data_IF_078192742413
#
_entry.id   IF_078192742413
#
_cell.length_a   1.000
_cell.length_b   1.000
_cell.length_c   1.000
_cell.angle_alpha   90.00
_cell.angle_beta   90.00
_cell.angle_gamma   90.00
#
_symmetry.space_group_name_H-M   'P 1'
#
loop_
_entity.id
_entity.type
_entity.pdbx_description
1 polymer ?
#
# COMPACT_ATOMS: atom_id res chain seq x y z
N UNK A 1 -32.73 34.60 20.83
CA UNK A 1 -31.64 34.98 19.79
C UNK A 1 -31.68 32.93 19.63
N UNK A 2 -31.49 32.38 18.68
CA UNK A 2 -31.48 30.70 18.33
C UNK A 2 -30.21 30.96 18.42
N UNK A 3 -29.82 29.81 18.91
CA UNK A 3 -28.35 29.07 19.30
C UNK A 3 -27.88 28.52 18.21
N UNK A 4 -26.36 28.88 17.47
CA UNK A 4 -26.52 28.61 16.36
C UNK A 4 -26.33 26.89 16.86
N UNK A 5 -26.85 26.15 15.62
CA UNK A 5 -27.07 24.86 15.67
C UNK A 5 -25.78 24.15 15.86
N UNK A 6 -25.22 23.22 16.37
CA UNK A 6 -23.32 22.46 16.42
C UNK A 6 -23.36 22.38 15.09
N UNK A 7 -23.72 22.46 14.23
CA UNK A 7 -23.70 22.25 12.94
C UNK A 7 -22.44 23.47 12.21
N UNK A 8 -23.55 24.55 12.78
CA UNK A 8 -22.45 25.89 12.14
C UNK A 8 -21.15 25.91 12.88
N UNK A 9 -21.15 25.63 14.40
CA UNK A 9 -19.97 25.52 14.91
C UNK A 9 -19.06 24.95 14.77
N UNK A 10 -19.59 23.50 13.66
CA UNK A 10 -18.79 22.52 13.52
C UNK A 10 -17.79 23.11 11.70
N UNK A 11 -18.86 23.44 11.08
CA UNK A 11 -18.13 24.27 10.16
C UNK A 11 -17.30 25.02 10.14
N UNK A 12 -17.31 26.30 11.11
CA UNK A 12 -16.79 26.94 11.36
C UNK A 12 -15.09 26.29 11.90
N UNK A 13 -15.22 25.34 12.78
CA UNK A 13 -14.02 24.87 12.77
C UNK A 13 -13.53 24.20 12.47
N UNK A 14 -14.46 23.25 11.52
CA UNK A 14 -13.32 22.99 9.46
C UNK A 14 -12.42 23.85 9.11
N UNK A 15 -13.60 25.16 9.27
CA UNK A 15 -13.03 26.15 8.26
C UNK A 15 -11.49 26.39 8.61
N UNK A 16 -11.35 26.69 10.29
CA UNK A 16 -10.44 27.29 11.02
C UNK A 16 -9.11 25.90 10.63
N UNK A 17 -9.69 25.09 10.68
CA UNK A 17 -8.67 23.66 10.29
C UNK A 17 -8.32 23.82 8.89
N UNK A 18 -8.58 24.28 8.17
CA UNK A 18 -8.39 24.31 6.41
C UNK A 18 -7.80 25.34 6.77
N UNK A 19 -7.74 26.16 6.78
CA UNK A 19 -6.94 27.30 6.62
C UNK A 19 -5.28 27.47 7.22
N UNK A 20 -5.54 26.76 8.28
CA UNK A 20 -4.28 26.16 9.13
C UNK A 20 -3.39 25.91 7.81
N UNK A 21 -3.59 24.96 6.84
CA UNK A 21 -2.51 24.50 5.71
C UNK A 21 -2.54 25.20 4.63
N UNK A 22 -2.97 26.75 4.67
CA UNK A 22 -2.19 27.86 3.51
C UNK A 22 -0.83 28.50 3.97
N UNK A 23 -0.44 27.79 4.91
CA UNK A 23 1.06 28.07 5.18
C UNK A 23 2.16 26.94 5.08
N UNK A 24 2.98 27.30 4.73
CA UNK A 24 4.61 26.80 4.20
C UNK A 24 5.02 25.50 5.61
N UNK A 25 4.23 25.71 6.53
CA UNK A 25 4.61 24.11 7.89
C UNK A 25 4.66 23.21 7.01
N UNK A 26 6.00 22.56 7.84
CA UNK A 26 6.65 21.23 6.71
C UNK A 26 5.66 20.14 7.08
N UNK A 27 5.08 20.16 8.04
CA UNK A 27 3.48 19.26 8.14
C UNK A 27 2.69 19.00 7.13
N UNK A 28 2.39 20.25 6.39
CA UNK A 28 1.14 20.92 5.59
C UNK A 28 1.99 19.37 4.13
N UNK A 29 1.77 18.95 4.26
CA UNK A 29 2.08 17.42 2.72
C UNK A 29 1.32 17.20 1.61
N UNK A 30 0.39 18.18 1.67
CA UNK A 30 -0.35 18.35 0.59
C UNK A 30 -0.30 18.03 -1.29
N UNK A 31 0.84 17.82 -1.33
CA UNK A 31 1.64 17.02 -2.26
C UNK A 31 1.92 15.59 -1.85
N UNK A 32 1.85 15.19 -0.77
CA UNK A 32 2.19 13.68 -0.38
C UNK A 32 1.66 12.63 -1.62
N UNK A 33 0.74 13.12 -2.45
CA UNK A 33 -0.46 12.60 -3.20
C UNK A 33 0.53 11.53 -4.22
N UNK A 34 1.89 12.07 -4.08
CA UNK A 34 3.09 11.30 -4.56
C UNK A 34 3.88 10.44 -3.95
N UNK A 35 3.89 10.29 -2.93
CA UNK A 35 4.22 9.63 -1.37
C UNK A 35 3.62 8.16 -1.23
N UNK A 36 4.57 6.98 -1.03
CA UNK A 36 4.23 5.85 -0.78
C UNK A 36 3.12 5.88 0.72
N UNK A 37 2.26 5.13 0.25
CA UNK A 37 0.96 5.22 1.55
C UNK A 37 1.50 4.08 2.27
N UNK A 38 1.76 4.28 3.86
CA UNK A 38 2.43 3.60 4.89
C UNK A 38 1.08 2.58 4.92
N UNK A 39 0.33 2.72 4.99
CA UNK A 39 -1.13 1.85 5.47
C UNK A 39 -1.69 0.98 4.11
N UNK A 40 -1.51 1.76 3.20
CA UNK A 40 -1.29 0.63 1.38
C UNK A 40 -0.27 -0.53 1.55
N UNK A 41 0.90 0.15 1.89
CA UNK A 41 1.97 -0.84 2.04
C UNK A 41 1.72 -1.99 3.14
N UNK A 42 1.40 -1.60 4.19
CA UNK A 42 0.72 -2.73 5.38
C UNK A 42 -0.42 -3.44 5.17
N UNK A 43 -1.06 -3.21 4.23
CA UNK A 43 -2.35 -3.78 3.63
C UNK A 43 -1.92 -4.50 2.22
N UNK A 44 -0.96 -4.52 1.66
CA UNK A 44 -0.32 -5.42 0.68
C UNK A 44 0.41 -6.42 1.17
N UNK A 45 1.14 -6.27 2.40
CA UNK A 45 1.92 -6.81 3.36
C UNK A 45 0.95 -8.07 3.85
N UNK A 46 -0.11 -7.34 4.53
CA UNK A 46 -1.33 -8.67 4.83
C UNK A 46 -1.98 -9.01 3.85
N UNK A 47 -1.77 -9.12 2.33
CA UNK A 47 -2.17 -9.88 1.68
C UNK A 47 -1.22 -10.75 1.27
N UNK A 48 0.01 -10.68 1.11
CA UNK A 48 1.05 -11.33 0.85
C UNK A 48 1.29 -12.51 2.18
N UNK A 49 0.91 -12.41 3.19
CA UNK A 49 1.51 -13.24 4.64
C UNK A 49 0.46 -14.15 4.32
N UNK A 50 -0.60 -14.33 4.07
CA UNK A 50 -1.67 -15.95 3.77
C UNK A 50 -1.18 -16.88 2.57
N UNK A 51 -0.50 -15.98 1.76
CA UNK A 51 0.03 -16.79 0.26
C UNK A 51 1.41 -17.45 0.83
N UNK A 52 2.11 -16.87 1.72
CA UNK A 52 3.57 -17.32 1.82
C UNK A 52 2.96 -18.73 2.66
N UNK A 53 2.09 -18.48 3.96
CA UNK A 53 1.87 -19.31 5.05
C UNK A 53 0.44 -19.63 5.13
N UNK A 54 -0.01 -20.48 3.55
CA UNK A 54 -1.06 -20.98 3.45
C UNK A 54 -1.32 -22.20 4.08
N UNK A 55 -2.64 -22.01 4.58
CA UNK A 55 -3.48 -23.10 5.44
C UNK A 55 -3.35 -22.70 7.45
N UNK A 56 -2.68 -21.57 7.67
CA UNK A 56 -2.50 -21.38 9.14
C UNK A 56 -3.71 -20.18 8.94
N UNK A 57 -4.12 -19.49 7.80
CA UNK A 57 -4.83 -18.47 7.87
C UNK A 57 -5.97 -18.67 7.18
N UNK A 58 -6.11 -19.95 6.58
CA UNK A 58 -7.59 -20.27 5.87
C UNK A 58 -8.72 -20.72 6.56
N UNK A 59 -9.57 -19.51 6.41
CA UNK A 59 -10.99 -19.84 7.27
C UNK A 59 -11.83 -20.76 6.59
N UNK A 60 -11.25 -21.27 5.18
CA UNK A 60 -12.06 -22.39 4.91
C UNK A 60 -10.91 -23.93 4.50
N UNK A 61 -12.01 -24.90 4.29
CA UNK A 61 -11.04 -26.28 3.87
C UNK A 61 -10.02 -26.11 2.77
N UNK A 62 -8.86 -26.30 2.45
CA UNK A 62 -7.71 -25.82 1.71
C UNK A 62 -7.01 -27.37 1.11
N UNK A 63 -7.28 -27.73 -0.24
CA UNK A 63 -6.65 -28.74 -0.91
C UNK A 63 -6.56 -28.53 -1.73
N UNK A 64 -6.07 -29.27 -2.75
CA UNK A 64 -5.23 -29.61 -4.33
C UNK A 64 -5.74 -28.02 -4.87
N UNK A 65 -6.96 -29.16 -5.10
CA UNK A 65 -8.17 -28.09 -5.58
C UNK A 65 -8.17 -26.82 -6.07
N UNK A 66 -8.83 -26.20 -4.82
CA UNK A 66 -8.81 -24.70 -4.29
C UNK A 66 -7.67 -24.02 -4.21
N UNK A 67 -5.92 -24.57 -3.68
CA UNK A 67 -5.27 -23.88 -3.66
C UNK A 67 -4.97 -22.82 -4.70
N UNK A 68 -5.16 -23.36 -5.76
CA UNK A 68 -4.46 -22.06 -6.65
C UNK A 68 -5.58 -21.09 -6.69
N UNK A 69 -6.74 -21.25 -6.58
CA UNK A 69 -7.50 -19.99 -6.22
C UNK A 69 -7.23 -19.44 -5.24
N UNK A 70 -6.77 -19.90 -3.90
CA UNK A 70 -7.00 -19.00 -2.91
C UNK A 70 -5.26 -18.28 -2.67
N UNK A 71 -4.87 -18.64 -3.43
CA UNK A 71 -3.47 -18.44 -3.20
C UNK A 71 -3.37 -16.93 -4.70
N UNK A 72 -4.26 -17.02 -5.39
CA UNK A 72 -4.47 -15.82 -6.22
C UNK A 72 -5.39 -15.00 -5.97
N UNK A 73 -6.63 -15.17 -4.91
CA UNK A 73 -7.20 -14.27 -3.54
C UNK A 73 -6.23 -13.20 -2.93
N UNK A 74 -5.31 -13.86 -2.41
CA UNK A 74 -4.00 -13.47 -1.90
C UNK A 74 -3.16 -12.50 -2.80
N UNK A 75 -2.76 -13.00 -3.89
CA UNK A 75 -1.95 -11.91 -5.17
C UNK A 75 -1.88 -10.96 -5.57
N UNK A 76 -3.75 -10.92 -6.03
CA UNK A 76 -3.86 -9.67 -6.82
C UNK A 76 -4.03 -8.70 -6.18
N UNK A 77 -4.88 -8.50 -5.26
CA UNK A 77 -4.78 -7.41 -3.82
C UNK A 77 -3.55 -7.12 -3.66
N UNK A 78 -2.42 -7.90 -3.53
CA UNK A 78 -1.28 -7.74 -3.02
C UNK A 78 -0.14 -6.59 -4.49
N UNK A 79 -0.65 -7.57 -5.75
CA UNK A 79 -0.03 -6.93 -7.18
C UNK A 79 -0.40 -5.54 -6.85
N UNK A 80 -1.81 -5.30 -7.25
CA UNK A 80 -2.20 -4.02 -7.43
C UNK A 80 -1.57 -3.32 -6.49
N UNK A 81 -2.16 -3.02 -5.02
CA UNK A 81 -1.58 -2.06 -4.44
C UNK A 81 0.55 -2.20 -4.19
N UNK A 82 1.02 -2.75 -4.37
CA UNK A 82 2.70 -3.06 -4.43
C UNK A 82 2.98 -1.76 -5.40
N UNK A 83 1.85 -2.60 -6.65
CA UNK A 83 2.70 -1.59 -8.16
C UNK A 83 2.07 -0.52 -8.19
N UNK A 84 1.10 0.09 -7.25
CA UNK A 84 1.00 1.46 -6.94
C UNK A 84 1.47 2.44 -6.31
N UNK A 85 2.00 1.85 -5.03
CA UNK A 85 2.70 2.08 -3.98
C UNK A 85 4.38 2.26 -4.69
N UNK A 86 5.29 1.29 -5.51
CA UNK A 86 6.14 1.37 -6.05
C UNK A 86 6.38 2.42 -7.06
N UNK A 87 4.94 2.34 -8.08
CA UNK A 87 4.87 3.61 -8.93
C UNK A 87 4.89 5.46 -8.10
N UNK A 88 4.59 5.37 -7.02
CA UNK A 88 4.64 6.39 -5.90
C UNK A 88 5.56 6.54 -5.50
N UNK A 89 6.73 5.91 -5.21
CA UNK A 89 7.85 5.82 -4.44
C UNK A 89 9.09 6.28 -5.61
N UNK A 90 9.33 5.15 -7.03
CA UNK A 90 9.70 6.08 -7.98
C UNK A 90 9.59 7.88 -8.13
N UNK A 91 8.18 7.71 -8.46
CA UNK A 91 7.71 8.96 -8.95
C UNK A 91 8.35 10.46 -8.21
N UNK A 92 8.19 9.88 -6.53
CA UNK A 92 8.84 10.66 -5.75
C UNK A 92 10.29 10.72 -5.85
N UNK A 93 11.35 10.17 -6.31
CA UNK A 93 12.39 9.73 -5.97
C UNK A 93 13.04 10.23 -7.65
N UNK A 94 12.66 10.46 -8.36
CA UNK A 94 12.80 11.19 -9.59
C UNK A 94 12.30 12.95 -9.61
N UNK A 95 11.39 12.97 -8.73
CA UNK A 95 11.38 14.48 -8.28
C UNK A 95 11.94 15.07 -7.44
N UNK A 96 12.37 14.27 -6.90
CA UNK A 96 13.71 14.81 -5.61
C UNK A 96 14.85 14.24 -6.33
N UNK A 97 14.79 14.09 -7.54
CA UNK A 97 16.76 14.12 -8.45
C UNK A 97 17.43 13.07 -7.76
N UNK A 98 16.67 11.84 -6.73
CA UNK A 98 17.43 10.59 -6.56
C UNK A 98 17.41 9.28 -7.44
N UNK A 99 16.66 9.19 -8.62
CA UNK A 99 16.82 8.55 -9.61
C UNK A 99 18.17 8.94 -10.49
N UNK A 100 19.05 7.37 -10.04
CA UNK A 100 20.42 7.60 -11.33
C UNK A 100 19.60 7.19 -12.74
N UNK A 101 18.59 6.79 -13.01
CA UNK A 101 18.46 6.57 -14.34
C UNK A 101 16.77 6.62 -14.32
N UNK A 102 15.80 6.73 -15.61
CA UNK A 102 14.63 7.02 -16.17
C UNK A 102 14.25 5.24 -15.41
N UNK A 103 12.58 5.30 -15.22
CA UNK A 103 11.97 3.58 -15.07
C UNK A 103 11.32 3.68 -16.09
N UNK A 104 11.85 2.93 -16.90
CA UNK A 104 10.36 2.45 -18.32
C UNK A 104 8.88 2.01 -17.65
N UNK A 105 8.23 1.97 -18.78
CA UNK A 105 7.01 1.74 -17.85
C UNK A 105 6.80 0.60 -17.79
N UNK A 106 5.66 -0.27 -17.04
CA UNK A 106 5.95 -1.27 -16.59
C UNK A 106 6.87 -1.98 -15.29
N UNK A 107 7.77 -1.20 -15.15
CA UNK A 107 8.89 -1.00 -14.19
C UNK A 107 8.68 -2.18 -12.93
N UNK A 108 7.49 -0.82 -12.34
CA UNK A 108 7.00 -1.33 -10.83
C UNK A 108 5.92 -3.11 -10.89
N UNK A 109 5.73 -3.37 -12.30
CA UNK A 109 4.73 -4.29 -12.19
C UNK A 109 6.30 -5.97 -12.37
N UNK A 110 6.99 -5.40 -12.77
CA UNK A 110 8.62 -6.11 -13.14
C UNK A 110 9.24 -6.39 -12.04
N UNK A 111 8.92 -5.44 -11.15
CA UNK A 111 9.33 -5.39 -9.60
C UNK A 111 8.39 -6.41 -8.80
N UNK A 112 7.50 -6.41 -8.91
CA UNK A 112 6.09 -7.50 -8.34
C UNK A 112 6.53 -8.47 -8.22
N UNK A 113 6.34 -8.81 -9.94
CA UNK A 113 6.41 -10.04 -10.88
C UNK A 113 7.63 -10.95 -9.91
N UNK A 114 8.99 -9.72 -9.77
CA UNK A 114 10.00 -10.50 -9.69
C UNK A 114 10.12 -11.21 -7.58
N UNK A 115 9.30 -10.36 -7.04
CA UNK A 115 9.12 -10.17 -5.44
C UNK A 115 8.13 -11.91 -5.93
N UNK A 116 7.25 -11.98 -6.38
CA UNK A 116 6.39 -12.75 -6.32
C UNK A 116 6.66 -14.30 -7.26
N UNK A 117 7.85 -14.06 -8.05
CA UNK A 117 8.88 -15.32 -8.51
C UNK A 117 9.16 -15.83 -7.48
N UNK A 118 10.34 -14.97 -5.98
CA UNK A 118 11.18 -15.27 -4.89
C UNK A 118 9.97 -15.93 -4.22
N UNK A 119 8.44 -15.87 -4.18
CA UNK A 119 8.04 -16.48 -2.66
C UNK A 119 8.43 -17.94 -2.57
N UNK A 120 8.38 -18.71 -3.76
CA UNK A 120 8.64 -20.12 -3.37
C UNK A 120 9.86 -20.35 -2.81
N UNK A 121 10.92 -19.38 -3.00
CA UNK A 121 11.61 -19.72 -2.53
C UNK A 121 12.20 -19.06 -1.00
N UNK A 122 11.56 -17.95 -1.09
CA UNK A 122 11.22 -17.17 0.72
C UNK A 122 10.74 -18.15 1.62
N UNK A 123 9.65 -18.85 1.01
CA UNK A 123 9.01 -20.16 1.66
C UNK A 123 9.64 -21.20 2.47
N UNK A 124 10.95 -21.31 1.70
CA UNK A 124 12.13 -22.53 1.74
C UNK A 124 12.51 -22.28 3.30
N UNK A 125 13.30 -20.82 3.05
CA UNK A 125 13.89 -19.83 4.18
C UNK A 125 12.75 -20.03 5.09
N UNK A 126 11.62 -19.38 5.02
CA UNK A 126 10.91 -19.08 6.20
C UNK A 126 10.53 -20.60 7.11
N UNK A 127 10.24 -21.64 6.76
CA UNK A 127 10.55 -22.55 6.68
C UNK A 127 11.49 -23.78 8.13
N UNK A 128 12.97 -22.71 7.55
CA UNK A 128 13.88 -22.88 8.59
C UNK A 128 13.50 -22.24 9.85
N UNK A 129 13.15 -21.12 9.83
CA UNK A 129 13.08 -20.21 11.34
C UNK A 129 11.86 -20.59 11.88
N UNK A 130 10.88 -21.85 12.03
CA UNK A 130 10.39 -22.60 12.44
C UNK A 130 10.37 -23.38 13.26
#
# INVERSE_FOLDING_TARGET
MSRPTRTAELELAIDDVVASYDGSAEINNLESALLPNRRAVIEAFRHLVPAIYMGFYSTRSLNRDNLRHSVSECLYPAYEILVEQINRAITYEDRVGRLEEPRDAGWSENVVIRLFKELPRLRKVLNSDI
#
